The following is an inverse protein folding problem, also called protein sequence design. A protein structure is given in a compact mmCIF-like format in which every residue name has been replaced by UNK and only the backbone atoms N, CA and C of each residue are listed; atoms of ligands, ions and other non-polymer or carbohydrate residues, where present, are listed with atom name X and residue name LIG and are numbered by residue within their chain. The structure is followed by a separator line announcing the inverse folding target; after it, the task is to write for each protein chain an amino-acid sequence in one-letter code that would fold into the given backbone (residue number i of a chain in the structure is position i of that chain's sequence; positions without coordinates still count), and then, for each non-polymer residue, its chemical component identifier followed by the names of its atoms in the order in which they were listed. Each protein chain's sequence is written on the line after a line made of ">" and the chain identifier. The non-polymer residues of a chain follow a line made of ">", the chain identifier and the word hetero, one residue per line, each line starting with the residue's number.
data_IF_834491025484
#
_entry.id   IF_834491025484
#
_cell.length_a   1.000
_cell.length_b   1.000
_cell.length_c   1.000
_cell.angle_alpha   90.00
_cell.angle_beta   90.00
_cell.angle_gamma   90.00
#
_symmetry.space_group_name_H-M   'P 1'
#
loop_
_entity.id
_entity.type
_entity.pdbx_description
1 polymer ?
#
# COMPACT_ATOMS: atom_id res chain seq x y z
N UNK A 1 6.60 49.54 77.40
CA UNK A 1 7.32 47.73 76.61
C UNK A 1 8.10 48.86 75.37
N UNK A 2 9.17 49.58 75.09
CA UNK A 2 9.67 49.80 73.91
C UNK A 2 10.50 48.76 73.18
N UNK A 3 9.66 48.01 71.82
CA UNK A 3 10.37 47.15 70.85
C UNK A 3 11.59 48.29 70.18
N UNK A 4 12.60 47.69 70.41
CA UNK A 4 13.61 48.07 69.45
C UNK A 4 13.44 47.32 67.92
N UNK A 5 13.22 48.34 67.50
CA UNK A 5 13.01 47.51 65.80
C UNK A 5 14.39 47.65 65.25
N UNK A 6 15.15 46.35 65.58
CA UNK A 6 16.53 46.14 64.68
C UNK A 6 16.69 47.06 63.54
N UNK A 7 17.27 48.09 62.68
CA UNK A 7 17.24 48.14 61.83
C UNK A 7 18.27 47.47 60.86
N UNK A 8 17.28 47.29 59.60
CA UNK A 8 17.72 46.22 58.95
C UNK A 8 19.15 46.65 58.17
N UNK A 9 20.18 45.44 57.50
CA UNK A 9 21.18 46.64 57.09
C UNK A 9 21.40 46.38 55.80
N UNK A 10 21.61 47.66 54.87
CA UNK A 10 21.67 47.87 53.16
C UNK A 10 22.84 46.06 52.98
N UNK A 11 23.63 45.50 53.74
CA UNK A 11 24.02 44.23 53.57
C UNK A 11 23.14 43.15 53.25
N UNK A 12 22.28 43.22 54.22
CA UNK A 12 21.43 41.64 54.40
C UNK A 12 20.36 42.49 52.90
N UNK A 13 19.85 43.40 52.69
CA UNK A 13 19.41 43.60 51.62
C UNK A 13 19.66 43.42 50.71
N UNK A 14 20.82 43.32 50.16
CA UNK A 14 21.78 43.15 49.09
C UNK A 14 21.48 41.58 49.19
N UNK A 15 22.04 40.72 49.94
CA UNK A 15 22.33 39.67 49.66
C UNK A 15 20.93 38.89 49.26
N UNK A 16 19.30 39.38 50.08
CA UNK A 16 18.18 38.57 50.18
C UNK A 16 18.05 38.56 47.94
N UNK A 17 18.24 39.98 47.94
CA UNK A 17 17.84 40.58 46.40
C UNK A 17 18.55 39.47 45.10
N UNK A 18 20.14 39.09 46.08
CA UNK A 18 20.83 38.17 45.06
C UNK A 18 20.77 36.92 45.42
N UNK A 19 20.24 36.40 46.45
CA UNK A 19 19.46 35.06 46.59
C UNK A 19 18.17 34.95 45.54
N UNK A 20 17.56 35.88 45.86
CA UNK A 20 15.97 35.44 45.02
C UNK A 20 16.53 35.59 43.93
N UNK A 21 17.13 36.41 43.18
CA UNK A 21 17.35 36.63 42.00
C UNK A 21 17.53 35.47 40.90
N UNK A 22 18.50 34.95 41.95
CA UNK A 22 19.35 33.82 41.76
C UNK A 22 18.28 32.20 41.51
N UNK A 23 17.41 31.73 42.94
CA UNK A 23 16.50 31.63 42.50
C UNK A 23 15.49 31.54 41.82
N UNK A 24 14.92 32.75 41.34
CA UNK A 24 13.80 32.90 40.24
C UNK A 24 14.09 32.38 39.08
N UNK A 25 15.83 32.99 38.41
CA UNK A 25 16.68 32.22 37.30
C UNK A 25 16.38 30.61 37.04
N UNK A 26 17.01 30.02 38.12
CA UNK A 26 16.70 28.67 38.03
C UNK A 26 15.11 28.07 37.86
N UNK A 27 14.09 28.41 38.58
CA UNK A 27 13.05 28.66 38.38
C UNK A 27 12.47 28.53 36.97
N UNK A 28 12.51 29.40 36.30
CA UNK A 28 12.58 29.81 35.21
C UNK A 28 12.84 28.86 34.22
N UNK A 29 14.10 28.40 33.90
CA UNK A 29 14.60 27.56 32.99
C UNK A 29 13.98 25.94 33.75
N UNK A 30 13.42 25.86 34.68
CA UNK A 30 13.17 24.49 34.76
C UNK A 30 11.92 24.50 34.03
N UNK A 31 10.77 25.70 34.66
CA UNK A 31 9.54 25.66 33.72
C UNK A 31 9.52 25.75 32.76
N UNK A 32 10.71 26.29 31.66
CA UNK A 32 10.48 26.09 30.23
C UNK A 32 10.70 24.57 29.84
N UNK A 33 12.06 23.89 30.77
CA UNK A 33 12.10 22.73 30.33
C UNK A 33 11.02 21.75 30.28
N UNK A 34 10.16 21.99 31.25
CA UNK A 34 9.10 21.01 31.58
C UNK A 34 7.72 21.16 30.60
N UNK A 35 7.62 22.73 30.60
CA UNK A 35 6.67 23.22 29.49
C UNK A 35 7.16 22.94 28.05
N UNK A 36 8.12 22.66 27.48
CA UNK A 36 8.63 22.38 26.09
C UNK A 36 8.99 20.75 26.31
N UNK A 37 9.01 19.96 27.18
CA UNK A 37 9.05 18.44 26.78
C UNK A 37 7.23 17.99 27.02
N UNK A 38 6.45 18.64 27.30
CA UNK A 38 4.82 18.31 27.50
C UNK A 38 4.69 19.05 26.52
N UNK A 39 4.96 19.96 25.81
CA UNK A 39 5.00 20.43 23.94
C UNK A 39 5.11 19.24 23.47
N UNK A 40 6.65 19.04 23.33
CA UNK A 40 6.70 17.53 22.33
C UNK A 40 5.50 15.96 22.63
N UNK A 41 5.21 15.94 23.72
CA UNK A 41 3.97 14.90 23.66
C UNK A 41 3.30 15.20 23.68
N UNK A 42 2.64 16.34 23.67
CA UNK A 42 1.17 16.39 23.17
C UNK A 42 1.06 16.66 21.52
N UNK A 43 2.32 16.96 21.00
CA UNK A 43 2.52 16.77 19.38
C UNK A 43 2.77 15.77 19.13
N UNK A 44 3.44 14.81 19.67
CA UNK A 44 3.51 13.26 19.37
C UNK A 44 1.90 12.73 19.26
N UNK A 45 1.51 12.68 20.55
CA UNK A 45 0.32 11.94 20.78
C UNK A 45 -0.62 12.78 19.32
N UNK A 46 -0.72 14.00 19.32
CA UNK A 46 -1.70 14.69 17.88
C UNK A 46 -1.52 13.59 16.46
N UNK A 47 0.01 13.69 16.36
CA UNK A 47 0.58 12.93 15.14
C UNK A 47 -0.29 11.76 15.17
N UNK A 48 0.28 10.51 15.93
CA UNK A 48 -0.65 9.76 16.39
C UNK A 48 -1.92 9.26 16.07
N UNK A 49 -2.88 10.39 16.63
CA UNK A 49 -3.97 10.05 16.73
C UNK A 49 -4.61 10.68 14.79
N UNK A 50 -3.63 11.75 14.38
CA UNK A 50 -4.29 11.76 12.45
C UNK A 50 -3.70 10.67 12.32
N UNK A 51 -2.65 9.97 12.30
CA UNK A 51 -2.02 8.51 11.67
C UNK A 51 -3.01 7.71 11.96
N UNK A 52 -3.62 7.21 13.07
CA UNK A 52 -4.63 6.37 13.32
C UNK A 52 -5.85 6.82 12.88
N UNK A 53 -6.01 7.84 12.97
CA UNK A 53 -7.50 8.23 12.09
C UNK A 53 -7.51 8.05 10.57
N UNK A 54 -5.78 8.58 9.96
CA UNK A 54 -5.85 8.02 8.45
C UNK A 54 -6.07 6.39 8.07
N UNK A 55 -5.21 5.06 9.21
CA UNK A 55 -5.60 4.05 9.58
C UNK A 55 -7.26 3.77 9.06
N UNK A 56 -7.83 4.20 10.07
CA UNK A 56 -9.39 4.46 10.32
C UNK A 56 -10.20 4.06 8.89
N UNK A 57 -9.76 5.60 8.43
CA UNK A 57 -10.63 5.98 7.02
C UNK A 57 -9.85 4.68 5.92
N UNK A 58 -8.54 4.63 5.91
CA UNK A 58 -8.31 3.44 4.49
C UNK A 58 -8.95 2.33 4.97
N UNK A 59 -9.09 2.22 5.94
CA UNK A 59 -10.03 0.51 5.84
C UNK A 59 -11.42 0.75 5.85
N UNK A 60 -11.88 1.54 5.69
CA UNK A 60 -13.70 1.85 4.97
C UNK A 60 -13.50 2.58 3.81
N UNK A 61 -12.20 3.17 3.57
CA UNK A 61 -12.54 3.61 1.72
C UNK A 61 -11.41 2.80 0.88
N UNK A 62 -10.63 2.11 1.46
CA UNK A 62 -9.85 1.37 0.88
C UNK A 62 -8.42 2.36 -0.01
N UNK A 63 -8.57 3.81 0.61
CA UNK A 63 -7.97 4.90 0.19
C UNK A 63 -7.79 5.09 0.98
N UNK A 64 -6.19 6.50 0.58
CA UNK A 64 -5.59 7.31 2.28
C UNK A 64 -6.59 8.49 1.77
N UNK A 65 -6.73 9.30 2.90
CA UNK A 65 -7.96 10.60 3.00
C UNK A 65 -7.12 11.78 2.28
N UNK A 66 -7.67 12.19 1.46
CA UNK A 66 -7.57 13.60 0.67
C UNK A 66 -6.70 15.10 1.26
N UNK A 67 -7.22 14.88 2.54
CA UNK A 67 -6.41 15.84 3.69
C UNK A 67 -7.11 15.61 4.68
N UNK A 68 -6.64 16.65 5.76
CA UNK A 68 -6.89 16.43 6.95
C UNK A 68 -8.04 16.61 7.69
N UNK A 69 -8.71 17.72 6.06
CA UNK A 69 -10.45 18.25 6.66
C UNK A 69 -11.08 17.03 6.54
N UNK A 70 -10.75 16.06 5.54
CA UNK A 70 -11.48 14.95 5.69
C UNK A 70 -11.63 14.26 6.62
N UNK A 71 -10.69 13.33 7.39
CA UNK A 71 -10.46 13.22 8.36
C UNK A 71 -11.44 13.82 9.54
N UNK A 72 -11.44 14.68 9.56
CA UNK A 72 -12.91 15.83 10.56
C UNK A 72 -13.78 16.11 9.87
N UNK A 73 -14.43 14.85 8.97
CA UNK A 73 -16.03 15.43 8.65
C UNK A 73 -16.40 16.30 7.39
N UNK A 74 -15.13 16.57 6.84
CA UNK A 74 -14.95 17.94 6.08
C UNK A 74 -14.76 17.68 4.82
N UNK A 75 -14.88 18.64 3.61
CA UNK A 75 -14.27 18.22 2.08
C UNK A 75 -15.14 16.74 1.52
N UNK A 76 -16.04 16.80 1.67
CA UNK A 76 -16.29 15.70 1.27
C UNK A 76 -16.76 14.29 1.71
N UNK A 77 -16.01 14.59 3.30
CA UNK A 77 -15.99 12.89 3.61
C UNK A 77 -17.19 13.25 4.52
N UNK A 78 -17.69 12.22 4.98
CA UNK A 78 -19.12 12.00 5.80
C UNK A 78 -19.16 11.84 7.39
N UNK A 79 -17.79 10.67 7.28
CA UNK A 79 -17.35 10.06 8.46
C UNK A 79 -16.31 10.52 9.31
N UNK A 80 -16.89 11.13 10.52
CA UNK A 80 -15.83 11.94 11.32
C UNK A 80 -14.71 10.63 12.11
N UNK A 81 -13.50 10.52 11.84
CA UNK A 81 -12.40 10.24 12.33
C UNK A 81 -11.16 10.49 12.96
N UNK A 82 -11.69 11.94 13.25
CA UNK A 82 -11.05 13.26 14.16
C UNK A 82 -12.30 14.00 14.64
N UNK A 83 -12.60 13.24 15.86
CA UNK A 83 -13.69 14.63 16.74
C UNK A 83 -13.17 15.98 16.61
N UNK A 84 -12.07 16.12 16.92
CA UNK A 84 -11.37 17.64 17.45
C UNK A 84 -10.10 18.35 16.26
N UNK A 85 -10.07 19.20 15.87
CA UNK A 85 -9.11 19.91 15.11
C UNK A 85 -7.47 19.95 15.79
N UNK A 86 -6.38 19.01 15.17
CA UNK A 86 -5.25 18.43 15.89
C UNK A 86 -4.61 19.92 16.44
N UNK A 87 -4.53 20.19 17.46
CA UNK A 87 -3.82 21.57 18.27
C UNK A 87 -2.31 21.17 18.72
N UNK A 88 -1.51 21.63 17.85
CA UNK A 88 -0.18 21.55 18.37
C UNK A 88 0.09 22.82 19.35
N UNK A 89 0.64 23.04 20.45
CA UNK A 89 1.35 23.77 21.30
C UNK A 89 2.22 24.81 20.63
N UNK A 90 2.47 24.53 20.03
CA UNK A 90 3.35 25.46 18.87
C UNK A 90 3.19 26.21 18.21
N UNK A 91 1.59 26.36 18.00
CA UNK A 91 0.72 26.91 17.13
C UNK A 91 1.31 26.46 15.69
N UNK A 92 1.86 25.24 15.41
CA UNK A 92 2.42 25.39 13.94
C UNK A 92 1.17 24.26 13.32
N UNK A 93 1.06 24.03 12.52
CA UNK A 93 -0.05 23.08 11.37
C UNK A 93 0.52 22.27 11.16
N UNK A 94 -0.10 20.95 11.24
CA UNK A 94 -0.07 19.41 10.92
C UNK A 94 -0.35 19.53 9.34
N UNK A 95 0.72 19.54 8.60
CA UNK A 95 0.61 18.62 7.25
C UNK A 95 0.59 17.50 6.91
N UNK A 96 -0.32 16.65 5.99
CA UNK A 96 0.01 15.44 5.61
C UNK A 96 -0.39 14.86 4.43
N UNK A 97 0.08 14.04 3.51
CA UNK A 97 -0.22 13.81 2.34
C UNK A 97 -0.07 12.51 2.06
N UNK A 98 -0.34 11.72 0.82
CA UNK A 98 -0.63 10.66 0.62
C UNK A 98 0.17 10.03 -0.33
N UNK A 99 1.26 9.36 -0.10
CA UNK A 99 2.20 8.60 -0.37
C UNK A 99 2.88 7.57 -0.52
N UNK A 100 1.44 6.96 -1.41
CA UNK A 100 1.31 5.34 -1.63
C UNK A 100 3.34 4.70 -1.26
N UNK A 101 3.11 3.56 -0.46
CA UNK A 101 2.31 3.03 0.32
C UNK A 101 2.11 3.17 1.78
N UNK A 102 2.39 4.90 2.00
CA UNK A 102 2.26 5.43 3.17
C UNK A 102 1.43 6.55 3.22
N UNK A 103 1.03 6.92 4.16
CA UNK A 103 0.21 8.56 4.72
C UNK A 103 1.64 9.07 5.55
N UNK A 104 1.51 9.77 5.33
CA UNK A 104 2.33 10.71 5.95
C UNK A 104 1.78 11.92 6.67
N UNK A 105 2.50 11.86 7.81
CA UNK A 105 1.79 13.61 8.93
C UNK A 105 3.23 14.53 8.92
N UNK A 106 3.26 15.63 8.71
CA UNK A 106 4.48 15.86 9.36
C UNK A 106 4.08 17.58 9.86
N UNK A 107 5.21 17.70 10.65
CA UNK A 107 4.86 19.03 11.22
C UNK A 107 6.48 19.99 11.30
N UNK A 108 6.18 21.00 11.42
CA UNK A 108 7.39 21.97 10.85
C UNK A 108 7.75 23.01 12.91
N UNK A 109 8.60 22.96 13.43
CA UNK A 109 8.51 22.91 14.90
C UNK A 109 9.30 24.67 14.33
N UNK A 110 8.06 25.79 15.00
CA UNK A 110 8.76 27.42 15.06
C UNK A 110 9.64 28.02 16.02
N UNK A 111 10.87 27.17 16.08
CA UNK A 111 12.10 27.56 16.76
C UNK A 111 13.11 28.74 15.44
N UNK A 112 13.48 29.59 16.66
CA UNK A 112 14.25 30.91 16.38
C UNK A 112 15.48 30.35 16.01
N UNK A 113 15.68 29.30 16.20
CA UNK A 113 17.45 28.65 15.97
C UNK A 113 17.10 27.54 15.27
N UNK A 114 17.78 27.62 14.49
CA UNK A 114 17.55 26.04 13.67
C UNK A 114 18.37 24.86 14.19
N UNK A 115 19.27 25.32 14.77
CA UNK A 115 20.18 23.79 15.82
C UNK A 115 19.42 23.65 17.43
N UNK A 116 18.58 24.48 17.68
CA UNK A 116 17.63 24.11 18.91
C UNK A 116 16.13 23.43 18.17
N UNK A 117 15.48 23.74 16.68
CA UNK A 117 14.85 23.25 16.41
C UNK A 117 14.74 21.37 16.28
N UNK A 118 15.98 21.50 15.14
CA UNK A 118 16.43 19.93 14.82
C UNK A 118 16.80 19.21 16.04
N UNK A 119 17.10 19.56 16.72
CA UNK A 119 17.39 18.82 18.23
C UNK A 119 15.85 18.24 18.95
N UNK A 120 14.91 19.21 19.03
CA UNK A 120 13.25 19.46 19.41
C UNK A 120 13.14 18.31 18.35
N UNK A 121 12.72 18.49 16.81
CA UNK A 121 12.58 17.90 16.08
C UNK A 121 13.18 16.09 16.33
N UNK A 122 14.55 15.65 16.83
CA UNK A 122 14.80 14.57 16.84
C UNK A 122 14.59 14.04 17.89
N UNK A 123 14.18 14.92 19.03
CA UNK A 123 13.23 14.13 20.22
C UNK A 123 11.74 13.54 19.80
N UNK A 124 11.39 14.31 18.90
CA UNK A 124 9.85 13.80 18.19
C UNK A 124 9.64 12.79 17.67
N UNK A 125 10.76 12.93 17.07
CA UNK A 125 10.90 11.60 15.98
C UNK A 125 10.94 10.39 16.36
N UNK A 126 12.15 11.07 17.96
CA UNK A 126 12.45 9.03 18.76
C UNK A 126 11.06 9.10 19.39
N UNK A 127 9.84 9.72 19.60
CA UNK A 127 8.68 9.39 20.05
C UNK A 127 7.30 8.98 19.55
N UNK A 128 8.27 8.80 17.64
CA UNK A 128 7.01 8.19 16.87
C UNK A 128 7.55 7.15 16.34
N UNK A 129 6.51 6.07 16.00
CA UNK A 129 6.74 5.27 14.86
C UNK A 129 7.25 5.33 13.92
N UNK A 130 8.04 4.88 12.89
CA UNK A 130 8.93 5.27 11.87
C UNK A 130 8.78 6.81 11.49
N UNK A 131 9.03 7.87 12.09
CA UNK A 131 9.14 9.09 11.96
C UNK A 131 10.84 9.23 11.44
N UNK A 132 10.62 10.20 11.06
CA UNK A 132 12.30 11.21 10.56
C UNK A 132 12.51 12.32 10.79
N UNK A 133 13.27 12.88 10.97
CA UNK A 133 13.31 14.66 11.87
C UNK A 133 14.36 15.20 10.49
N UNK A 134 14.58 16.32 9.87
CA UNK A 134 15.39 16.94 8.91
C UNK A 134 14.93 18.76 8.85
N UNK A 135 15.85 19.07 9.81
CA UNK A 135 16.46 20.41 10.43
C UNK A 135 14.96 20.53 11.29
N UNK A 136 14.11 21.31 11.51
CA UNK A 136 13.06 21.29 12.58
C UNK A 136 12.03 20.82 11.83
N UNK A 137 11.77 19.96 11.00
CA UNK A 137 10.44 19.59 10.50
C UNK A 137 10.37 17.92 10.85
N UNK A 138 9.49 17.47 12.01
CA UNK A 138 9.40 15.70 11.51
C UNK A 138 8.24 15.16 10.94
N UNK A 139 8.78 14.15 10.55
CA UNK A 139 7.60 13.59 9.49
C UNK A 139 7.17 11.82 9.90
N UNK A 140 6.24 11.67 10.28
CA UNK A 140 6.17 10.32 10.64
C UNK A 140 5.29 9.56 9.66
N UNK A 141 5.07 8.10 9.34
CA UNK A 141 4.93 7.43 8.49
C UNK A 141 3.82 6.26 8.92
N UNK A 142 2.86 6.40 8.31
CA UNK A 142 1.42 5.19 8.39
C UNK A 142 1.65 3.94 7.08
N UNK A 143 1.96 2.94 7.48
CA UNK A 143 1.76 2.01 5.93
C UNK A 143 0.36 1.44 6.31
N UNK A 144 -0.45 1.18 4.99
CA UNK A 144 -1.32 0.29 4.64
C UNK A 144 -1.88 -0.63 5.82
N UNK A 145 -2.97 -0.31 6.34
CA UNK A 145 -3.02 -1.58 7.50
C UNK A 145 -3.13 -3.14 6.72
N UNK A 146 -2.57 -3.94 7.56
CA UNK A 146 -2.33 -5.31 6.64
C UNK A 146 -4.10 -5.98 7.16
N UNK A 147 -5.27 -5.01 7.41
CA UNK A 147 -6.88 -5.50 7.27
C UNK A 147 -7.38 -5.05 6.18
N UNK A 148 -6.79 -4.24 5.38
CA UNK A 148 -7.25 -4.32 3.76
C UNK A 148 -6.75 -4.91 2.69
N UNK A 149 -5.71 -5.40 2.62
CA UNK A 149 -5.30 -6.78 2.18
C UNK A 149 -5.95 -8.03 2.73
N UNK A 150 -6.49 -8.39 3.79
CA UNK A 150 -7.23 -9.17 4.31
C UNK A 150 -8.98 -9.12 3.45
N UNK A 151 -9.70 -7.93 3.24
CA UNK A 151 -10.48 -8.08 2.64
C UNK A 151 -10.64 -7.49 1.13
N UNK A 152 -10.16 -7.58 0.35
CA UNK A 152 -9.44 -7.92 -1.14
C UNK A 152 -9.40 -9.79 -0.56
N UNK A 153 -10.87 -10.30 -1.38
CA UNK A 153 -10.58 -11.82 -1.59
C UNK A 153 -9.41 -12.29 -2.04
N UNK A 154 -8.37 -13.07 -1.59
CA UNK A 154 -7.35 -13.09 -1.43
C UNK A 154 -7.35 -14.40 -2.92
N UNK A 155 -8.16 -15.17 -3.06
CA UNK A 155 -8.71 -15.76 -4.28
C UNK A 155 -10.81 -15.86 -4.47
N UNK A 156 -10.98 -15.02 -5.75
CA UNK A 156 -12.33 -15.35 -6.15
C UNK A 156 -12.74 -16.52 -7.08
N UNK A 157 -11.80 -17.25 -7.75
CA UNK A 157 -11.68 -18.44 -8.78
C UNK A 157 -10.54 -18.62 -8.77
N UNK A 158 -10.48 -20.01 -8.61
CA UNK A 158 -9.23 -20.85 -8.59
C UNK A 158 -9.87 -22.28 -10.05
N UNK A 159 -8.90 -22.18 -10.84
CA UNK A 159 -9.53 -23.41 -11.83
C UNK A 159 -8.27 -23.61 -12.70
N UNK A 160 -8.34 -24.90 -13.64
CA UNK A 160 -7.82 -24.89 -14.05
C UNK A 160 -8.04 -25.14 -15.67
N UNK A 161 -7.18 -24.04 -16.96
CA UNK A 161 -7.62 -24.16 -17.42
C UNK A 161 -6.56 -24.81 -18.89
N UNK A 162 -7.41 -24.88 -20.27
CA UNK A 162 -6.52 -25.16 -21.23
C UNK A 162 -6.28 -23.59 -21.70
N UNK A 163 -5.32 -23.79 -22.90
CA UNK A 163 -4.73 -23.09 -23.46
C UNK A 163 -5.91 -22.04 -24.68
N UNK A 164 -5.80 -20.95 -24.39
CA UNK A 164 -7.37 -20.13 -24.76
C UNK A 164 -8.37 -20.39 -24.19
N UNK A 165 -8.13 -21.59 -22.84
CA UNK A 165 -9.71 -21.18 -21.97
C UNK A 165 -9.83 -19.95 -21.66
N UNK A 166 -11.68 -19.93 -21.44
CA UNK A 166 -11.96 -18.31 -20.46
C UNK A 166 -12.00 -18.45 -19.31
N UNK A 167 -11.31 -17.45 -18.50
CA UNK A 167 -11.19 -17.29 -16.84
C UNK A 167 -12.27 -16.36 -16.46
N UNK A 168 -12.81 -16.50 -15.61
CA UNK A 168 -14.11 -15.79 -15.14
C UNK A 168 -13.46 -14.11 -14.42
N UNK A 169 -14.14 -12.94 -14.79
CA UNK A 169 -13.14 -12.37 -14.50
C UNK A 169 -14.05 -11.86 -13.20
N UNK A 170 -12.99 -11.72 -11.84
CA UNK A 170 -14.24 -11.68 -10.37
C UNK A 170 -14.58 -9.93 -10.35
N UNK A 171 -16.00 -9.86 -9.83
CA UNK A 171 -16.79 -9.01 -9.63
C UNK A 171 -16.17 -8.57 -7.93
N UNK A 172 -15.61 -7.24 -8.26
CA UNK A 172 -14.52 -6.25 -7.13
C UNK A 172 -15.27 -5.66 -6.04
N UNK A 173 -15.59 -5.93 -5.07
CA UNK A 173 -16.33 -4.78 -3.89
C UNK A 173 -15.25 -3.76 -3.72
N UNK A 174 -16.21 -2.45 -4.03
CA UNK A 174 -16.38 -1.57 -3.91
C UNK A 174 -15.91 -0.63 -5.85
N UNK A 175 -15.55 0.99 -5.62
CA UNK A 175 -15.30 1.26 -7.10
C UNK A 175 -13.57 0.97 -7.59
N UNK A 176 -12.74 1.06 -6.06
CA UNK A 176 -11.59 1.33 -5.87
C UNK A 176 -11.04 -0.34 -6.12
N UNK A 177 -11.52 -0.97 -6.23
CA UNK A 177 -10.31 -2.19 -6.74
C UNK A 177 -10.59 -3.02 -8.10
N UNK A 178 -9.23 -3.35 -8.37
CA UNK A 178 -8.97 -3.16 -10.09
C UNK A 178 -9.24 -5.37 -9.80
N UNK A 179 -9.71 -5.90 -10.94
CA UNK A 179 -9.55 -7.52 -10.64
C UNK A 179 -8.20 -7.84 -11.40
N UNK A 180 -7.25 -8.83 -10.86
CA UNK A 180 -6.25 -9.62 -11.20
C UNK A 180 -6.22 -11.07 -11.06
N UNK A 181 -5.27 -11.64 -12.01
CA UNK A 181 -5.32 -13.23 -12.31
C UNK A 181 -4.25 -13.11 -12.25
N UNK A 182 -3.56 -14.20 -11.49
CA UNK A 182 -2.47 -15.28 -11.34
C UNK A 182 -2.71 -16.55 -12.37
N UNK A 183 -1.88 -16.18 -13.07
CA UNK A 183 -1.60 -17.82 -14.12
C UNK A 183 -0.02 -18.58 -13.99
N UNK A 184 -0.41 -20.37 -13.76
CA UNK A 184 0.59 -20.58 -13.71
C UNK A 184 0.24 -21.85 -14.81
N UNK A 185 1.36 -23.14 -15.88
CA UNK A 185 1.23 -23.66 -15.86
C UNK A 185 1.10 -25.03 -15.03
N UNK A 186 0.22 -26.06 -14.71
CA UNK A 186 0.46 -27.07 -14.21
C UNK A 186 1.09 -28.67 -14.82
N UNK A 187 0.37 -28.54 -16.16
CA UNK A 187 0.97 -29.91 -16.24
C UNK A 187 1.12 -29.72 -18.70
N UNK A 188 2.07 -30.27 -18.85
CA UNK A 188 2.41 -30.17 -20.30
C UNK A 188 2.95 -31.28 -20.99
N UNK A 189 2.21 -32.01 -21.50
CA UNK A 189 2.60 -32.96 -22.11
C UNK A 189 2.24 -33.89 -23.88
N UNK A 190 2.95 -34.37 -24.54
CA UNK A 190 2.83 -34.65 -25.75
C UNK A 190 3.04 -34.00 -26.95
N UNK A 191 4.08 -32.82 -26.50
CA UNK A 191 3.63 -31.56 -27.67
C UNK A 191 5.18 -32.03 -28.70
N UNK A 192 4.95 -31.67 -29.79
CA UNK A 192 5.95 -32.19 -31.09
C UNK A 192 5.93 -33.09 -31.41
N UNK A 193 4.99 -34.48 -31.24
CA UNK A 193 5.49 -35.80 -31.74
C UNK A 193 4.21 -36.57 -32.79
N UNK A 194 4.30 -37.12 -32.96
CA UNK A 194 2.84 -37.90 -33.69
C UNK A 194 2.31 -38.92 -32.64
N UNK A 195 1.21 -38.62 -32.68
CA UNK A 195 -0.20 -38.88 -31.51
C UNK A 195 -0.23 -40.34 -32.10
N UNK A 196 -0.10 -41.21 -30.91
CA UNK A 196 -0.04 -41.22 -29.63
C UNK A 196 1.28 -41.48 -28.85
N UNK A 197 1.61 -40.19 -28.55
CA UNK A 197 3.24 -40.55 -27.74
C UNK A 197 2.83 -39.82 -26.04
N UNK A 198 3.68 -40.75 -25.42
CA UNK A 198 3.79 -40.34 -23.44
C UNK A 198 5.16 -39.67 -23.42
N UNK A 199 5.82 -39.01 -24.39
CA UNK A 199 7.07 -38.83 -24.70
C UNK A 199 7.31 -37.40 -23.69
N UNK A 200 8.17 -37.37 -21.89
CA UNK A 200 7.99 -35.89 -21.65
C UNK A 200 9.38 -35.45 -21.83
N UNK A 201 9.46 -34.38 -22.12
CA UNK A 201 10.06 -32.89 -22.58
C UNK A 201 10.08 -32.42 -21.18
N UNK A 202 11.37 -31.73 -20.89
CA UNK A 202 11.61 -30.95 -20.25
C UNK A 202 10.98 -29.53 -20.58
N UNK A 203 10.47 -28.73 -20.10
CA UNK A 203 10.18 -27.22 -20.22
C UNK A 203 11.32 -26.64 -19.57
N UNK A 204 11.92 -25.72 -21.15
CA UNK A 204 12.91 -25.13 -21.26
C UNK A 204 12.63 -23.82 -20.72
N UNK A 205 11.62 -23.14 -21.06
CA UNK A 205 11.21 -21.47 -20.89
C UNK A 205 9.47 -21.87 -21.03
N UNK A 206 8.84 -20.74 -20.14
CA UNK A 206 7.25 -20.31 -20.14
C UNK A 206 7.15 -19.10 -20.12
N UNK A 207 6.29 -18.60 -20.41
CA UNK A 207 5.63 -17.49 -20.35
C UNK A 207 4.33 -17.93 -20.22
N UNK A 208 3.07 -17.47 -19.25
CA UNK A 208 1.80 -17.49 -19.16
C UNK A 208 1.43 -16.23 -18.45
N UNK A 209 0.41 -16.02 -19.70
CA UNK A 209 -0.34 -14.57 -19.63
C UNK A 209 -1.75 -14.52 -19.80
N UNK A 210 -2.79 -13.26 -19.70
CA UNK A 210 -3.59 -13.07 -20.18
C UNK A 210 -3.87 -11.94 -20.63
N UNK A 211 -4.57 -12.41 -21.43
CA UNK A 211 -5.30 -11.03 -22.53
C UNK A 211 -7.21 -11.18 -22.57
N UNK A 212 -7.08 -9.73 -22.29
CA UNK A 212 -8.18 -9.07 -22.45
C UNK A 212 -9.06 -8.45 -23.25
N UNK A 213 -10.20 -7.67 -24.04
CA UNK A 213 -10.47 -7.44 -24.83
C UNK A 213 -11.68 -6.39 -24.62
N UNK A 214 -12.36 -5.43 -25.78
CA UNK A 214 -13.28 -4.46 -25.89
C UNK A 214 -14.75 -5.22 -25.61
N UNK A 215 -14.51 -6.93 -25.98
CA UNK A 215 -15.89 -7.46 -25.67
C UNK A 215 -15.80 -8.05 -24.87
N UNK A 216 -16.61 -8.43 -23.74
CA UNK A 216 -16.18 -8.99 -22.18
C UNK A 216 -16.80 -10.63 -22.33
N UNK A 217 -17.17 -10.75 -23.25
CA UNK A 217 -18.09 -12.08 -23.88
C UNK A 217 -17.31 -12.86 -24.85
N UNK A 218 -16.21 -12.01 -25.12
CA UNK A 218 -14.98 -12.81 -26.52
C UNK A 218 -13.30 -11.68 -26.22
N UNK A 219 -12.81 -12.40 -25.07
CA UNK A 219 -11.79 -11.69 -24.81
C UNK A 219 -10.75 -11.85 -26.37
N UNK A 220 -9.58 -11.48 -26.53
CA UNK A 220 -8.34 -11.36 -27.21
C UNK A 220 -7.90 -12.85 -27.75
N UNK A 221 -7.46 -13.34 -29.22
CA UNK A 221 -7.17 -14.35 -29.18
C UNK A 221 -5.67 -14.53 -28.01
N UNK A 222 -4.88 -15.67 -28.05
CA UNK A 222 -3.30 -15.21 -27.81
C UNK A 222 -2.36 -14.83 -29.15
N UNK A 223 -1.47 -14.58 -28.61
CA UNK A 223 -0.25 -13.83 -29.57
C UNK A 223 -0.06 -15.08 -30.12
N UNK A 224 0.33 -14.91 -31.12
CA UNK A 224 1.40 -15.86 -32.06
C UNK A 224 0.07 -17.24 -32.49
N UNK A 225 -1.27 -17.22 -31.54
CA UNK A 225 -1.94 -18.38 -32.41
C UNK A 225 -2.20 -17.71 -33.82
N UNK A 226 -1.72 -18.30 -34.64
CA UNK A 226 -2.10 -18.43 -36.11
C UNK A 226 -3.52 -18.96 -36.78
N UNK A 227 -4.19 -19.80 -35.89
CA UNK A 227 -4.91 -20.58 -36.10
C UNK A 227 -6.49 -20.68 -34.89
N UNK A 228 -6.55 -19.62 -34.08
CA UNK A 228 -8.07 -19.55 -33.44
C UNK A 228 -9.01 -19.53 -34.70
N UNK A 229 -8.44 -19.70 -36.05
CA UNK A 229 -9.08 -19.66 -36.73
C UNK A 229 -10.95 -19.21 -36.52
N UNK A 230 -11.89 -18.01 -36.80
CA UNK A 230 -12.92 -17.73 -37.07
C UNK A 230 -14.04 -18.62 -36.02
N UNK A 231 -13.25 -18.48 -34.60
CA UNK A 231 -14.48 -18.45 -33.63
C UNK A 231 -13.75 -17.45 -32.81
N UNK A 232 -15.21 -16.30 -32.89
CA UNK A 232 -15.23 -15.68 -31.33
C UNK A 232 -16.53 -16.68 -30.66
N UNK A 233 -14.86 -17.82 -29.78
CA UNK A 233 -15.29 -18.47 -29.02
C UNK A 233 -16.09 -17.81 -27.77
N UNK A 234 -17.06 -17.45 -27.56
CA UNK A 234 -17.90 -16.65 -26.48
C UNK A 234 -17.90 -17.69 -25.30
N UNK A 235 -17.31 -16.91 -24.53
CA UNK A 235 -16.81 -17.36 -22.92
C UNK A 235 -18.55 -17.98 -22.73
N UNK A 236 -18.96 -18.39 -23.11
CA UNK A 236 -20.52 -18.73 -22.80
C UNK A 236 -20.80 -19.68 -20.83
N UNK A 237 -21.64 -18.94 -19.88
CA UNK A 237 -21.23 -19.18 -19.23
C UNK A 237 -21.82 -20.42 -18.29
N UNK A 238 -21.34 -21.90 -18.34
CA UNK A 238 -22.06 -22.73 -18.32
C UNK A 238 -21.55 -23.19 -16.54
N UNK A 239 -23.06 -22.07 -15.61
CA UNK A 239 -22.60 -22.59 -14.18
C UNK A 239 -22.60 -21.61 -13.21
N UNK A 240 -21.71 -20.29 -13.76
CA UNK A 240 -20.80 -19.80 -12.67
C UNK A 240 -21.33 -18.24 -12.49
N UNK A 241 -21.56 -17.38 -11.26
CA UNK A 241 -21.98 -16.34 -11.15
C UNK A 241 -21.99 -15.38 -12.11
N UNK A 242 -22.53 -14.75 -12.15
CA UNK A 242 -22.71 -14.07 -13.36
C UNK A 242 -21.26 -12.71 -13.65
N UNK A 243 -20.28 -13.19 -14.47
CA UNK A 243 -19.46 -12.64 -14.77
C UNK A 243 -19.14 -11.73 -15.18
N UNK A 244 -18.49 -10.41 -14.77
CA UNK A 244 -19.01 -8.85 -15.30
C UNK A 244 -17.94 -9.50 -16.81
N UNK A 245 -17.27 -10.37 -17.22
CA UNK A 245 -16.84 -10.80 -18.47
C UNK A 245 -15.64 -11.71 -18.37
N UNK A 246 -14.45 -12.25 -19.08
CA UNK A 246 -13.94 -13.02 -18.92
C UNK A 246 -12.52 -12.38 -19.52
N UNK A 247 -11.42 -13.18 -19.15
CA UNK A 247 -10.07 -12.86 -20.03
C UNK A 247 -9.67 -14.29 -20.14
N UNK A 248 -8.95 -14.36 -21.74
CA UNK A 248 -8.15 -15.47 -21.97
C UNK A 248 -6.78 -16.26 -21.18
N UNK A 249 -7.02 -16.96 -20.84
CA UNK A 249 -5.54 -17.90 -20.70
C UNK A 249 -4.57 -18.24 -21.75
N UNK A 250 -3.68 -17.77 -21.79
CA UNK A 250 -2.64 -18.07 -22.54
C UNK A 250 -1.49 -18.22 -22.03
N UNK A 251 -0.74 -19.35 -22.90
CA UNK A 251 0.77 -20.29 -22.43
C UNK A 251 1.26 -19.77 -23.75
N UNK A 252 3.12 -19.53 -23.63
CA UNK A 252 4.05 -19.40 -24.69
C UNK A 252 5.04 -20.49 -24.07
N UNK A 253 5.17 -21.20 -24.80
CA UNK A 253 6.32 -22.65 -24.32
C UNK A 253 7.26 -22.83 -25.14
N UNK A 254 8.67 -23.04 -24.50
CA UNK A 254 9.94 -23.35 -25.43
C UNK A 254 9.84 -25.16 -24.59
N UNK A 255 10.28 -25.86 -25.24
CA UNK A 255 11.15 -27.03 -24.97
C UNK A 255 12.61 -27.27 -25.87
N UNK A 256 13.08 -28.50 -25.70
CA UNK A 256 14.46 -29.15 -25.49
C UNK A 256 13.95 -28.41 -27.80
N UNK A 257 12.73 -28.94 -28.01
CA UNK A 257 12.36 -29.49 -29.31
C UNK A 257 11.93 -28.08 -30.05
N UNK A 258 12.38 -26.81 -29.63
CA UNK A 258 11.67 -25.56 -29.71
C UNK A 258 10.53 -25.16 -29.19
N UNK A 259 9.98 -23.92 -30.04
CA UNK A 259 8.66 -22.93 -29.79
C UNK A 259 7.86 -24.24 -30.01
N UNK A 260 6.96 -24.37 -29.49
CA UNK A 260 5.62 -25.46 -29.24
C UNK A 260 4.70 -24.66 -30.14
N UNK A 261 4.26 -23.03 -30.02
CA UNK A 261 3.28 -22.79 -31.21
C UNK A 261 3.65 -22.65 -32.73
N UNK A 262 5.24 -22.83 -33.08
CA UNK A 262 5.93 -23.15 -34.60
C UNK A 262 5.67 -24.21 -34.96
N UNK A 263 6.15 -25.53 -34.23
CA UNK A 263 6.20 -26.69 -34.52
C UNK A 263 4.99 -27.25 -34.92
N UNK A 264 3.77 -27.13 -34.36
CA UNK A 264 2.23 -27.72 -34.94
C UNK A 264 1.63 -26.75 -35.72
N UNK A 265 2.35 -26.91 -36.85
CA UNK A 265 1.19 -25.99 -38.11
C UNK A 265 0.72 -26.65 -39.20
N UNK A 266 0.88 -28.31 -38.67
CA UNK A 266 -0.27 -29.30 -39.57
C UNK A 266 -1.55 -28.99 -39.31
N UNK A 267 -2.31 -28.76 -40.67
CA UNK A 267 -3.60 -28.40 -40.66
C UNK A 267 -4.94 -29.01 -40.07
N UNK A 268 -4.77 -29.40 -38.80
CA UNK A 268 -5.22 -29.42 -37.68
C UNK A 268 -5.40 -28.34 -36.39
N UNK A 269 -5.84 -27.04 -36.81
CA UNK A 269 -6.22 -26.14 -35.75
C UNK A 269 -5.66 -26.37 -33.89
N UNK A 270 -4.22 -25.93 -33.75
CA UNK A 270 -3.75 -25.74 -32.39
C UNK A 270 -3.77 -26.67 -31.31
N UNK A 271 -3.86 -28.29 -31.58
CA UNK A 271 -4.38 -29.19 -30.84
C UNK A 271 -3.61 -29.52 -29.74
N UNK A 272 -2.46 -28.71 -29.52
CA UNK A 272 -1.56 -28.84 -28.33
C UNK A 272 -1.92 -28.08 -27.40
N UNK A 273 -3.02 -27.00 -27.86
CA UNK A 273 -3.78 -25.97 -26.64
C UNK A 273 -4.07 -27.32 -26.01
N UNK A 274 -4.78 -28.58 -25.93
CA UNK A 274 -5.65 -29.71 -25.19
C UNK A 274 -4.74 -30.35 -24.65
N UNK A 275 -3.33 -30.32 -24.47
CA UNK A 275 -2.31 -31.33 -24.27
C UNK A 275 -1.74 -30.16 -22.97
N UNK A 276 -1.92 -28.82 -22.78
CA UNK A 276 -1.37 -28.05 -22.19
C UNK A 276 -2.63 -28.05 -20.87
N UNK A 277 -2.62 -27.87 -19.76
CA UNK A 277 -3.29 -27.40 -18.29
C UNK A 277 -2.57 -26.16 -17.80
N UNK A 278 -3.14 -24.71 -17.12
CA UNK A 278 -2.55 -23.87 -16.58
C UNK A 278 -3.70 -23.69 -15.41
N UNK A 279 -3.30 -23.21 -14.23
CA UNK A 279 -4.04 -22.64 -13.04
C UNK A 279 -4.08 -21.59 -13.04
N UNK A 280 -5.46 -20.70 -13.05
CA UNK A 280 -5.71 -19.80 -13.05
C UNK A 280 -6.66 -18.92 -11.32
N UNK A 281 -5.85 -18.21 -11.34
CA UNK A 281 -6.43 -17.82 -9.93
C UNK A 281 -6.31 -16.34 -9.74
N UNK A 282 -8.01 -16.12 -9.51
CA UNK A 282 -8.52 -14.50 -10.18
C UNK A 282 -8.37 -13.82 -8.80
N UNK A 283 -8.30 -12.38 -8.42
CA UNK A 283 -8.35 -11.84 -6.93
C UNK A 283 -8.75 -10.33 -7.44
N UNK A 284 -9.28 -9.73 -6.28
CA UNK A 284 -9.21 -7.94 -6.20
C UNK A 284 -8.09 -7.53 -5.81
N UNK A 285 -7.45 -6.96 -6.22
CA UNK A 285 -6.29 -6.20 -6.20
C UNK A 285 -6.36 -4.60 -5.84
N UNK A 286 -6.05 -3.70 -4.86
CA UNK A 286 -5.54 -1.80 -4.72
C UNK A 286 -5.22 -1.40 -6.13
N UNK A 287 -5.36 -0.53 -6.38
CA UNK A 287 -4.99 0.44 -7.67
C UNK A 287 -3.33 0.56 -7.40
N UNK A 288 -2.94 0.22 -8.39
CA UNK A 288 -1.57 0.28 -8.55
C UNK A 288 -0.54 -0.52 -7.59
N UNK A 289 -1.23 -1.50 -6.99
CA UNK A 289 -0.54 -2.96 -6.71
C UNK A 289 0.39 -3.02 -7.59
N UNK A 290 1.63 -3.57 -7.31
CA UNK A 290 2.82 -3.97 -8.69
C UNK A 290 2.13 -5.26 -9.45
N UNK A 291 2.32 -5.18 -10.70
CA UNK A 291 1.76 -6.51 -11.46
C UNK A 291 2.41 -7.15 -11.47
N UNK A 292 2.31 -8.16 -11.10
CA UNK A 292 2.79 -9.95 -11.40
C UNK A 292 3.73 -9.86 -10.99
N UNK A 293 4.31 -10.90 -10.03
CA UNK A 293 5.75 -11.31 -10.10
C UNK A 293 7.02 -11.70 -10.94
N UNK A 294 7.63 -10.96 -11.17
CA UNK A 294 9.33 -11.20 -12.09
C UNK A 294 9.70 -12.90 -11.79
N UNK A 295 8.92 -13.66 -11.32
CA UNK A 295 9.19 -15.48 -10.85
C UNK A 295 9.25 -15.79 -12.24
N UNK A 296 10.56 -15.55 -12.97
CA UNK A 296 11.44 -16.70 -13.94
C UNK A 296 11.73 -17.93 -13.03
N UNK A 297 11.24 -19.35 -12.81
CA UNK A 297 11.54 -20.12 -12.58
C UNK A 297 12.71 -20.52 -12.80
N UNK A 298 12.62 -20.30 -14.34
CA UNK A 298 14.24 -20.36 -15.20
C UNK A 298 14.72 -19.44 -16.22
N UNK A 299 15.45 -18.34 -15.17
CA UNK A 299 16.41 -17.67 -15.31
C UNK A 299 18.20 -18.17 -16.18
N UNK A 300 17.88 -17.71 -17.11
CA UNK A 300 19.68 -17.73 -17.46
C UNK A 300 20.27 -17.05 -17.33
#
# INVERSE_FOLDING_TARGET
>A
MRHAIKGFSLFELLLVTVIIGAVINIGVYYFQERAFREGLDNTSVQMQLILNAAAAYYVDNTAWPPSLACLQGQSGCTNIYLGAPPHNPYNANFTTAAVYPFYVVSVTLPFVNAAQGAGAARVLAGKLPMATASGSTVTAYQNVPGQALNKAPSANFAGLYKHGGCIPVPRCPGTNMVPNVFLVPVSVSGLNEASPSTNIYPVSSFTAYVTGGANILAPDLCQNSTSMSTGTTTCTSAGSPAPTGYWRACLELITERGNVAQTNTGTGVNSWGKNVTMMAITRCAVPKEASGSDFSVFGN
#
